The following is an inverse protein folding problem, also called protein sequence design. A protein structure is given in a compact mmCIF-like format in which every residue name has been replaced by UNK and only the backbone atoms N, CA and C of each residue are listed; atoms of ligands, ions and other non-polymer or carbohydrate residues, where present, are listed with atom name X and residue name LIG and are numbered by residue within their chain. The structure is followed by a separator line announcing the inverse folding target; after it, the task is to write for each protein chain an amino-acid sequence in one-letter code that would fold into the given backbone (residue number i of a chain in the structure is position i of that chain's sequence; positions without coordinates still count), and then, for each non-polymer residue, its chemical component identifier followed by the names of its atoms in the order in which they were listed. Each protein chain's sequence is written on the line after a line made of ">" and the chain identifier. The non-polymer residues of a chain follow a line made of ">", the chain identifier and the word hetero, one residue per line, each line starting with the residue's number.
data_IF_610733521977
#
_entry.id   IF_610733521977
#
_cell.length_a   1.000
_cell.length_b   1.000
_cell.length_c   1.000
_cell.angle_alpha   90.00
_cell.angle_beta   90.00
_cell.angle_gamma   90.00
#
_symmetry.space_group_name_H-M   'P 1'
#
loop_
_entity.id
_entity.type
_entity.pdbx_description
1 polymer ?
#
# COMPACT_ATOMS: atom_id res chain seq x y z
N UNK A 1 10.98 20.64 -1.45
CA UNK A 1 9.99 19.92 -1.22
C UNK A 1 9.08 20.25 -0.32
N UNK A 2 8.21 19.78 -0.46
CA UNK A 2 6.75 19.71 0.24
C UNK A 2 7.08 19.28 1.74
N UNK A 3 6.31 20.01 2.98
CA UNK A 3 6.40 19.11 4.19
C UNK A 3 5.71 18.11 3.83
N UNK A 4 4.79 17.36 3.14
CA UNK A 4 3.88 15.93 3.34
C UNK A 4 5.37 14.81 2.22
N UNK A 5 6.33 15.43 1.33
CA UNK A 5 7.25 15.03 0.56
C UNK A 5 8.11 14.37 1.56
N UNK A 6 8.70 15.35 2.95
CA UNK A 6 9.75 15.11 3.85
C UNK A 6 9.19 13.81 4.96
N UNK A 7 8.33 13.73 4.92
CA UNK A 7 7.26 12.95 6.01
C UNK A 7 7.50 11.77 5.81
N UNK A 8 7.20 11.54 4.32
CA UNK A 8 6.88 10.60 3.47
C UNK A 8 8.21 9.41 3.11
N UNK A 9 9.33 10.62 2.97
CA UNK A 9 10.85 9.98 2.76
C UNK A 9 11.11 9.45 3.96
N UNK A 10 10.90 10.42 4.66
CA UNK A 10 11.45 9.88 6.42
C UNK A 10 10.79 8.71 7.05
N UNK A 11 9.51 8.44 6.82
CA UNK A 11 8.62 6.97 7.53
C UNK A 11 8.91 5.90 6.33
N UNK A 12 9.86 6.09 4.96
CA UNK A 12 10.39 5.01 4.07
C UNK A 12 11.48 4.59 4.31
N UNK A 13 12.79 5.79 4.91
CA UNK A 13 13.83 5.11 5.44
C UNK A 13 14.08 5.21 6.40
N UNK A 14 12.97 4.93 7.86
CA UNK A 14 12.62 4.73 8.54
C UNK A 14 12.56 2.43 8.85
N UNK A 15 11.52 2.60 7.81
CA UNK A 15 11.15 1.07 7.29
C UNK A 15 12.55 0.71 6.50
N UNK A 16 13.76 1.19 5.99
CA UNK A 16 15.43 0.82 5.58
C UNK A 16 14.93 1.07 3.90
N UNK A 17 13.99 1.83 3.59
CA UNK A 17 13.91 2.11 1.54
C UNK A 17 14.52 3.32 1.69
N UNK A 18 15.14 3.71 0.53
CA UNK A 18 15.43 5.05 -0.26
C UNK A 18 14.21 5.23 -0.73
N UNK A 19 13.69 6.39 -1.00
CA UNK A 19 13.45 7.17 -1.97
C UNK A 19 14.32 7.69 -2.71
N UNK A 20 14.45 7.50 -4.37
CA UNK A 20 15.64 8.14 -5.06
C UNK A 20 15.03 8.56 -6.01
N UNK A 21 14.13 9.08 -6.21
CA UNK A 21 12.70 9.75 -7.29
C UNK A 21 12.25 10.90 -6.30
N UNK A 22 12.55 12.31 -6.97
CA UNK A 22 11.41 13.02 -6.58
C UNK A 22 9.85 13.09 -7.27
N UNK A 23 9.72 12.35 -7.97
CA UNK A 23 8.32 11.62 -9.10
C UNK A 23 8.12 10.63 -8.03
N UNK A 24 8.55 9.75 -7.90
CA UNK A 24 8.38 8.76 -6.75
C UNK A 24 7.71 9.53 -5.27
N UNK A 25 8.29 9.87 -4.63
CA UNK A 25 8.15 10.61 -3.70
C UNK A 25 6.17 11.50 -4.05
N UNK A 26 6.00 11.89 -5.15
CA UNK A 26 4.93 13.09 -5.19
C UNK A 26 3.80 11.93 -5.78
N UNK A 27 4.57 10.64 -6.31
CA UNK A 27 3.13 9.41 -6.50
C UNK A 27 3.04 8.64 -5.13
N UNK A 28 3.42 8.52 -4.47
CA UNK A 28 3.81 7.83 -2.87
C UNK A 28 2.91 8.89 -2.54
N UNK A 29 2.60 10.34 -2.44
CA UNK A 29 2.52 10.96 -1.29
C UNK A 29 0.52 11.05 -2.25
N UNK A 30 0.46 11.43 -3.39
CA UNK A 30 -0.80 11.07 -4.42
C UNK A 30 -1.62 9.82 -3.86
N UNK A 31 -0.76 8.89 -3.98
CA UNK A 31 -1.72 7.47 -3.13
C UNK A 31 -1.71 7.58 -2.01
N UNK A 32 -0.89 8.08 -0.73
CA UNK A 32 -1.38 8.57 0.71
C UNK A 32 -2.50 9.28 0.58
N UNK A 33 -2.70 10.76 -0.41
CA UNK A 33 -3.91 11.67 0.25
C UNK A 33 -5.26 10.40 -0.76
N UNK A 34 -5.20 9.71 -1.95
CA UNK A 34 -6.56 9.16 -2.47
C UNK A 34 -7.03 8.08 -1.50
N UNK A 35 -6.34 7.67 -0.44
CA UNK A 35 -6.27 6.34 0.41
C UNK A 35 -6.23 6.66 1.56
N UNK A 36 -6.79 8.00 2.01
CA UNK A 36 -6.37 9.12 3.29
C UNK A 36 -5.55 7.72 4.51
N UNK A 37 -4.17 7.90 3.77
CA UNK A 37 -3.01 6.85 4.45
C UNK A 37 -2.23 7.93 5.51
N UNK A 38 -1.59 7.31 6.53
CA UNK A 38 -0.63 8.27 7.06
C UNK A 38 0.50 8.01 6.47
N UNK A 39 2.14 8.72 6.08
CA UNK A 39 2.91 7.80 5.49
C UNK A 39 3.34 7.12 6.78
N UNK A 40 3.46 6.75 7.92
CA UNK A 40 3.67 4.93 8.38
C UNK A 40 2.40 3.99 8.00
N UNK A 41 1.88 3.93 7.59
CA UNK A 41 0.66 3.03 7.10
C UNK A 41 0.81 2.93 5.99
N UNK A 42 1.61 3.91 5.11
CA UNK A 42 1.83 3.80 4.06
C UNK A 42 3.13 2.79 3.36
N UNK A 43 4.31 3.25 4.55
CA UNK A 43 5.72 2.52 4.38
C UNK A 43 5.22 0.84 4.79
N UNK A 44 4.30 1.14 5.59
CA UNK A 44 4.17 -0.57 6.21
C UNK A 44 3.90 -1.27 5.05
N UNK A 45 2.78 -0.72 4.14
CA UNK A 45 2.05 -1.33 3.03
C UNK A 45 3.04 -1.69 1.66
N UNK A 46 4.12 -1.03 1.90
CA UNK A 46 5.34 -0.65 0.88
C UNK A 46 5.86 -2.03 1.42
N UNK A 47 6.59 -2.41 2.67
CA UNK A 47 7.63 -3.65 3.18
C UNK A 47 6.49 -4.90 3.01
N UNK A 48 5.05 -4.84 2.78
CA UNK A 48 4.50 -6.16 2.82
C UNK A 48 4.48 -6.36 0.59
N UNK A 49 4.41 -4.58 -0.23
CA UNK A 49 4.70 -5.30 -0.84
C UNK A 49 5.96 -5.78 -1.66
N UNK A 50 7.15 -5.08 -1.23
CA UNK A 50 8.37 -5.29 -1.14
C UNK A 50 8.59 -7.26 -1.15
N UNK A 51 8.15 -7.27 0.03
CA UNK A 51 8.19 -9.21 0.90
C UNK A 51 7.55 -10.48 -0.70
N UNK A 52 6.61 -9.30 -0.53
CA UNK A 52 5.48 -9.99 -1.73
C UNK A 52 6.13 -10.70 -3.31
N UNK A 53 6.81 -9.06 -3.62
CA UNK A 53 7.52 -9.11 -5.39
C UNK A 53 8.72 -10.09 -4.44
N UNK A 54 9.94 -10.11 -3.57
CA UNK A 54 10.99 -10.81 -3.22
C UNK A 54 10.01 -12.31 -3.68
N UNK A 55 9.41 -12.54 -2.55
CA UNK A 55 8.50 -13.95 -2.96
C UNK A 55 8.09 -14.42 -4.54
N UNK A 56 7.97 -13.50 -5.20
CA UNK A 56 7.52 -14.01 -6.32
C UNK A 56 9.03 -13.80 -7.51
N UNK A 57 9.58 -12.95 -7.36
CA UNK A 57 11.07 -12.66 -8.50
C UNK A 57 12.30 -13.31 -7.71
N UNK A 58 12.67 -13.81 -6.91
CA UNK A 58 13.83 -13.92 -6.36
C UNK A 58 14.98 -12.43 -6.72
N UNK A 59 14.76 -11.50 -6.33
CA UNK A 59 15.76 -10.24 -6.62
C UNK A 59 16.24 -10.06 -5.33
N UNK A 60 17.57 -9.30 -5.52
CA UNK A 60 18.64 -8.95 -4.37
C UNK A 60 18.49 -7.43 -3.76
N UNK A 61 17.86 -6.64 -4.79
CA UNK A 61 17.84 -5.36 -4.74
C UNK A 61 16.47 -4.90 -3.88
N UNK A 62 17.34 -4.38 -2.81
CA UNK A 62 15.78 -4.76 -1.53
C UNK A 62 15.36 -3.37 -1.54
N UNK A 63 16.19 -2.05 -1.98
CA UNK A 63 16.28 -1.08 -1.22
C UNK A 63 16.26 0.18 -1.96
N UNK A 64 15.76 0.02 -3.15
CA UNK A 64 15.87 1.32 -4.02
C UNK A 64 13.85 1.39 -4.15
N UNK A 65 13.16 2.61 -3.95
CA UNK A 65 12.05 2.73 -4.30
C UNK A 65 11.82 3.63 -5.98
N UNK A 66 12.13 3.41 -6.92
CA UNK A 66 11.97 3.62 -8.27
C UNK A 66 10.20 4.11 -8.92
N UNK A 67 10.13 5.03 -9.59
CA UNK A 67 8.87 5.13 -10.33
C UNK A 67 7.91 4.40 -10.81
N UNK A 68 8.31 2.84 -11.58
CA UNK A 68 7.78 1.87 -11.98
C UNK A 68 7.25 1.18 -10.51
N UNK A 69 8.10 0.86 -9.93
CA UNK A 69 7.74 0.05 -8.50
C UNK A 69 6.59 0.92 -7.88
N UNK A 70 6.41 2.20 -8.16
CA UNK A 70 5.46 2.96 -7.33
C UNK A 70 3.87 2.55 -8.43
N UNK A 71 3.85 2.36 -9.28
CA UNK A 71 3.13 2.18 -10.02
C UNK A 71 2.49 0.78 -9.81
N UNK A 72 3.51 -0.04 -10.23
CA UNK A 72 3.04 -1.54 -9.34
C UNK A 72 2.05 -1.35 -7.40
N UNK A 73 3.02 -0.76 -6.98
CA UNK A 73 2.36 -0.76 -5.48
C UNK A 73 0.70 0.12 -5.90
N UNK A 74 0.95 1.05 -6.56
CA UNK A 74 -0.28 1.96 -6.41
C UNK A 74 -1.86 0.51 -6.29
N UNK A 75 -1.55 0.10 -7.64
CA UNK A 75 -2.43 -1.38 -7.81
C UNK A 75 -2.43 -2.46 -6.90
N UNK A 76 -1.67 -2.93 -6.09
CA UNK A 76 -1.24 -3.24 -4.81
C UNK A 76 -2.21 -2.31 -3.76
N UNK A 77 -2.19 -1.34 -3.47
CA UNK A 77 -2.62 -0.87 -2.20
C UNK A 77 -3.99 -0.62 -2.82
N UNK A 78 -4.57 -0.34 -3.78
CA UNK A 78 -5.85 -0.56 -4.59
C UNK A 78 -6.65 -1.98 -4.32
N UNK A 79 -6.12 -2.95 -4.60
CA UNK A 79 -6.29 -4.41 -4.45
C UNK A 79 -6.46 -4.74 -3.11
N UNK A 80 -5.46 -4.76 -2.00
CA UNK A 80 -5.74 -4.58 -1.52
C UNK A 80 -6.65 -3.75 0.10
N UNK A 81 -7.09 -2.75 -0.10
CA UNK A 81 -7.98 -2.03 0.94
C UNK A 81 -9.61 -2.14 0.06
N UNK A 82 -9.85 -2.77 -1.48
CA UNK A 82 -11.01 -2.95 -2.08
C UNK A 82 -11.23 -4.40 -1.01
N UNK A 83 -10.13 -5.14 -1.30
CA UNK A 83 -10.33 -6.36 -0.15
C UNK A 83 -11.04 -6.68 1.00
N UNK A 84 -10.27 -5.50 1.75
CA UNK A 84 -10.49 -5.53 3.34
C UNK A 84 -11.90 -4.41 3.17
N UNK A 85 -12.17 -4.00 1.95
CA UNK A 85 -13.84 -3.39 2.16
C UNK A 85 -14.73 -4.14 2.09
N UNK A 86 -14.50 -5.08 1.42
CA UNK A 86 -15.49 -6.61 0.63
C UNK A 86 -15.33 -7.21 1.90
N UNK A 87 -14.77 -7.42 2.89
CA UNK A 87 -14.21 -8.17 4.21
C UNK A 87 -15.29 -7.62 5.03
N UNK A 88 -15.41 -5.93 5.43
CA UNK A 88 -16.17 -5.38 6.41
C UNK A 88 -17.66 -4.70 6.28
N UNK A 89 -17.77 -4.92 4.64
CA UNK A 89 -19.44 -4.87 3.92
C UNK A 89 -19.87 -6.30 4.21
N UNK A 90 -19.35 -6.91 4.10
CA UNK A 90 -19.45 -7.97 4.07
C UNK A 90 -20.31 -9.37 5.09
N UNK A 91 -20.67 -8.72 6.20
CA UNK A 91 -21.23 -9.64 7.45
C UNK A 91 -22.12 -8.68 7.33
N UNK A 92 -23.21 -8.95 6.36
CA UNK A 92 -25.23 -8.71 6.87
C UNK A 92 -25.74 -10.09 6.64
N UNK A 93 -26.19 -10.76 7.96
CA UNK A 93 -26.24 -12.24 7.79
C UNK A 93 -28.12 -11.86 7.54
N UNK A 94 -28.27 -13.44 6.79
CA UNK A 94 -29.92 -13.74 7.04
C UNK A 94 -30.16 -14.61 5.38
N UNK A 95 -29.73 -15.79 5.65
CA UNK A 95 -30.39 -16.97 5.32
C UNK A 95 -31.61 -17.37 6.37
N UNK A 96 -32.70 -16.73 5.78
CA UNK A 96 -33.77 -17.50 6.40
C UNK A 96 -34.17 -18.60 5.90
N UNK A 97 -33.70 -19.50 7.13
CA UNK A 97 -34.67 -20.89 7.32
C UNK A 97 -35.75 -21.08 6.64
N UNK A 98 -36.48 -21.69 6.03
CA UNK A 98 -37.69 -22.11 5.61
C UNK A 98 -38.28 -22.47 6.97
N UNK A 99 -39.04 -21.86 7.84
CA UNK A 99 -40.00 -22.65 8.46
C UNK A 99 -41.21 -23.18 7.64
N UNK A 100 -41.30 -24.47 7.68
CA UNK A 100 -42.61 -25.20 7.36
C UNK A 100 -44.02 -24.78 8.59
N UNK A 101 -44.94 -24.72 8.00
CA UNK A 101 -46.22 -24.45 9.07
C UNK A 101 -47.23 -24.52 8.16
#
# INVERSE_FOLDING_TARGET
>A
AMPADAALTAAFAAQGFEVTSPIAARELAAIAAAHALAPDALARRWTLFDLDRLAAQHVSERTSVGVERVEEFASFVSDALAKESARDGGHGGGTPRGGVG
#
